data_IF_932969787912
#
_entry.id   IF_932969787912
#
_cell.length_a   1.000
_cell.length_b   1.000
_cell.length_c   1.000
_cell.angle_alpha   90.00
_cell.angle_beta   90.00
_cell.angle_gamma   90.00
#
_symmetry.space_group_name_H-M   'P 1'
#
loop_
_entity.id
_entity.type
_entity.pdbx_description
1 polymer ?
#
# COMPACT_ATOMS: atom_id res chain seq x y z
N UNK A 1 -30.69 -10.69 -7.58
CA UNK A 1 -30.32 -9.56 -6.75
C UNK A 1 -28.85 -8.67 -6.28
N UNK A 2 -29.29 -7.39 -7.21
CA UNK A 2 -27.94 -7.10 -7.45
C UNK A 2 -27.69 -5.71 -6.59
N UNK A 3 -26.62 -5.71 -5.59
CA UNK A 3 -26.30 -4.62 -4.73
C UNK A 3 -25.75 -3.07 -4.87
N UNK A 4 -26.44 -2.59 -4.55
CA UNK A 4 -26.35 -1.23 -4.36
C UNK A 4 -27.31 -0.04 -5.07
N UNK A 5 -28.46 0.12 -4.76
CA UNK A 5 -29.32 0.64 -5.94
C UNK A 5 -29.84 1.37 -5.03
N UNK A 6 -28.93 2.37 -3.59
CA UNK A 6 -29.29 3.69 -3.28
C UNK A 6 -30.06 4.58 -4.28
N UNK A 7 -31.39 4.25 -4.73
CA UNK A 7 -32.11 5.28 -4.98
C UNK A 7 -32.52 6.40 -4.12
N UNK A 8 -31.67 7.24 -4.04
CA UNK A 8 -32.11 8.81 -3.37
C UNK A 8 -32.36 9.52 -4.53
N UNK A 9 -32.78 10.73 -4.24
CA UNK A 9 -34.08 11.59 -5.15
C UNK A 9 -32.67 12.17 -5.81
N UNK A 10 -33.02 12.42 -6.87
CA UNK A 10 -31.99 13.06 -7.58
C UNK A 10 -32.18 14.52 -7.32
N UNK A 11 -32.96 15.07 -6.52
CA UNK A 11 -32.99 16.27 -6.05
C UNK A 11 -33.24 16.03 -4.42
N UNK A 12 -32.33 15.28 -3.73
CA UNK A 12 -32.59 15.60 -2.13
C UNK A 12 -31.95 16.38 -1.53
N UNK A 13 -32.15 17.30 -0.64
CA UNK A 13 -31.84 18.40 -0.18
C UNK A 13 -30.60 18.62 0.74
N UNK A 14 -29.74 17.17 0.80
CA UNK A 14 -28.15 16.90 1.05
C UNK A 14 -27.42 16.38 0.44
N UNK A 15 -27.77 16.14 -1.51
CA UNK A 15 -26.96 16.15 -2.36
C UNK A 15 -25.90 17.18 -2.18
N UNK A 16 -24.90 17.01 -2.62
CA UNK A 16 -23.75 17.37 -3.37
C UNK A 16 -23.50 17.37 -4.29
N UNK A 17 -23.66 18.83 -5.45
CA UNK A 17 -23.59 18.54 -7.13
C UNK A 17 -22.03 18.57 -7.22
N UNK A 18 -21.69 17.75 -8.32
CA UNK A 18 -20.66 17.62 -8.96
C UNK A 18 -19.96 18.11 -10.01
N UNK A 19 -19.11 18.80 -10.36
CA UNK A 19 -19.00 18.99 -11.49
C UNK A 19 -18.21 17.75 -12.21
N UNK A 20 -17.97 17.43 -13.70
CA UNK A 20 -17.41 15.77 -13.79
C UNK A 20 -17.28 16.37 -15.45
N UNK A 21 -15.96 16.71 -15.72
CA UNK A 21 -15.44 16.86 -17.24
C UNK A 21 -16.47 18.36 -18.01
N UNK A 22 -16.53 19.33 -17.41
CA UNK A 22 -17.58 20.37 -17.35
C UNK A 22 -19.30 19.74 -17.31
N UNK A 23 -19.09 18.62 -17.48
CA UNK A 23 -20.88 18.50 -17.07
C UNK A 23 -21.30 18.58 -15.58
N UNK A 24 -22.38 19.55 -15.11
CA UNK A 24 -22.85 19.58 -13.49
C UNK A 24 -24.02 18.53 -13.65
N UNK A 25 -23.48 17.74 -12.66
CA UNK A 25 -24.49 16.43 -12.22
C UNK A 25 -25.33 17.17 -10.43
N UNK A 26 -26.36 17.41 -10.18
CA UNK A 26 -26.83 17.09 -9.28
C UNK A 26 -26.59 16.60 -7.81
N UNK A 27 -25.81 14.87 -8.23
CA UNK A 27 -25.50 14.60 -6.88
C UNK A 27 -24.20 13.62 -7.51
N UNK A 28 -23.41 12.94 -6.45
CA UNK A 28 -22.19 12.27 -6.51
C UNK A 28 -23.09 10.72 -7.39
N UNK A 29 -24.15 10.68 -6.98
CA UNK A 29 -24.68 9.37 -7.60
C UNK A 29 -25.23 9.14 -8.79
N UNK A 30 -25.96 10.75 -9.33
CA UNK A 30 -26.31 11.14 -10.79
C UNK A 30 -25.24 11.24 -11.36
N UNK A 31 -24.12 11.18 -10.76
CA UNK A 31 -22.45 11.42 -11.84
C UNK A 31 -22.20 9.85 -11.95
N UNK A 32 -22.19 9.11 -11.03
CA UNK A 32 -22.07 7.73 -10.70
C UNK A 32 -22.21 6.71 -11.75
N UNK A 33 -23.68 6.86 -11.74
CA UNK A 33 -24.56 6.48 -12.94
C UNK A 33 -24.44 6.31 -14.29
N UNK A 34 -24.10 8.48 -14.36
CA UNK A 34 -24.19 8.55 -16.07
C UNK A 34 -22.57 8.16 -16.04
N UNK A 35 -21.98 8.22 -15.94
CA UNK A 35 -20.25 7.64 -15.70
C UNK A 35 -19.88 6.31 -15.60
N UNK A 36 -21.05 5.39 -15.43
CA UNK A 36 -20.99 4.06 -14.68
C UNK A 36 -19.57 3.72 -13.48
N UNK A 37 -19.64 4.29 -12.70
CA UNK A 37 -18.57 3.98 -11.67
C UNK A 37 -19.02 3.94 -10.20
N UNK A 38 -18.27 3.44 -9.71
CA UNK A 38 -19.35 3.61 -8.11
C UNK A 38 -18.87 5.05 -7.60
N UNK A 39 -20.25 5.28 -6.50
CA UNK A 39 -20.46 6.58 -5.53
C UNK A 39 -18.73 6.42 -4.98
N UNK A 40 -18.37 5.84 -4.74
CA UNK A 40 -17.08 5.57 -3.92
C UNK A 40 -15.83 6.17 -4.69
N UNK A 41 -15.84 5.64 -5.95
CA UNK A 41 -14.89 6.21 -6.69
C UNK A 41 -14.48 7.99 -6.82
N UNK A 42 -15.98 8.47 -7.26
CA UNK A 42 -15.89 10.01 -7.25
C UNK A 42 -15.98 10.42 -5.84
N UNK A 43 -16.36 10.16 -4.68
CA UNK A 43 -15.70 10.75 -3.39
C UNK A 43 -14.39 10.08 -3.38
N UNK A 44 -13.72 9.51 -3.56
CA UNK A 44 -12.47 9.14 -3.31
C UNK A 44 -11.54 9.98 -3.94
N UNK A 45 -11.90 10.26 -5.62
CA UNK A 45 -11.24 11.26 -6.22
C UNK A 45 -11.51 12.50 -6.16
N UNK A 46 -12.52 13.13 -5.73
CA UNK A 46 -12.48 14.46 -4.57
C UNK A 46 -11.25 14.34 -3.64
N UNK A 47 -11.70 13.76 -2.57
CA UNK A 47 -10.86 13.85 -1.17
C UNK A 47 -9.11 14.01 -1.82
N UNK A 48 -9.01 13.03 -3.19
CA UNK A 48 -7.36 13.00 -3.35
C UNK A 48 -6.62 14.00 -4.02
N UNK A 49 -7.88 14.55 -5.12
CA UNK A 49 -7.36 15.12 -6.14
C UNK A 49 -8.11 16.60 -6.11
N UNK A 50 -9.57 16.89 -5.32
CA UNK A 50 -10.27 18.15 -5.60
C UNK A 50 -11.02 18.06 -6.53
N UNK A 51 -10.89 17.10 -7.67
CA UNK A 51 -11.58 17.42 -9.13
C UNK A 51 -12.07 16.04 -9.52
N UNK A 52 -12.66 15.86 -10.44
CA UNK A 52 -13.39 14.52 -10.57
C UNK A 52 -13.35 13.70 -12.71
N UNK A 53 -12.39 14.95 -12.95
CA UNK A 53 -12.15 14.62 -14.44
C UNK A 53 -11.41 13.17 -14.93
N UNK A 54 -10.65 12.74 -14.45
CA UNK A 54 -10.41 11.25 -14.53
C UNK A 54 -11.13 10.21 -13.81
N UNK A 55 -12.24 10.50 -13.57
CA UNK A 55 -13.51 9.40 -13.04
C UNK A 55 -13.65 8.61 -14.10
N UNK A 56 -13.31 7.06 -14.17
CA UNK A 56 -13.91 6.57 -15.13
C UNK A 56 -12.90 6.05 -16.20
N UNK A 57 -11.69 6.83 -16.34
CA UNK A 57 -10.80 6.68 -17.44
C UNK A 57 -9.99 5.91 -17.35
N UNK A 58 -9.97 4.71 -16.78
CA UNK A 58 -9.47 3.79 -17.21
C UNK A 58 -7.72 3.35 -16.28
N UNK A 59 -7.40 4.58 -15.31
CA UNK A 59 -6.26 5.22 -14.91
C UNK A 59 -6.17 3.75 -13.97
N UNK A 60 -5.91 2.99 -14.26
CA UNK A 60 -5.20 2.52 -12.97
C UNK A 60 -3.96 2.63 -12.14
N UNK A 61 -4.13 2.64 -10.85
CA UNK A 61 -2.93 2.98 -10.22
C UNK A 61 -1.88 2.19 -10.61
N UNK A 62 -0.86 2.45 -10.82
CA UNK A 62 0.36 1.79 -11.23
C UNK A 62 0.31 0.64 -10.14
N UNK A 63 0.72 -0.36 -10.73
CA UNK A 63 0.89 -1.34 -10.05
C UNK A 63 1.81 -1.43 -9.08
N UNK A 64 1.58 -2.28 -7.76
CA UNK A 64 2.15 -1.87 -7.23
C UNK A 64 3.55 -2.73 -6.84
N UNK A 65 4.99 -2.62 -7.32
CA UNK A 65 6.39 -2.84 -7.58
C UNK A 65 6.41 -4.10 -6.98
N UNK A 66 5.63 -5.27 -7.22
CA UNK A 66 5.54 -6.09 -5.93
C UNK A 66 7.16 -7.03 -5.94
N UNK A 67 8.38 -6.52 -6.41
CA UNK A 67 9.34 -7.20 -6.39
C UNK A 67 10.18 -5.99 -5.43
N UNK A 68 9.80 -4.36 -5.54
CA UNK A 68 10.32 -3.38 -4.99
C UNK A 68 10.68 -3.93 -3.50
N UNK A 69 10.29 -5.05 -2.59
CA UNK A 69 11.07 -5.15 -1.40
C UNK A 69 12.20 -6.21 -1.61
N UNK A 70 12.25 -6.90 -2.42
CA UNK A 70 13.33 -8.08 -3.40
C UNK A 70 14.75 -7.38 -3.50
N UNK A 71 14.87 -6.06 -3.88
CA UNK A 71 15.70 -5.24 -4.81
C UNK A 71 16.09 -4.59 -3.95
N UNK A 72 15.53 -3.47 -2.85
CA UNK A 72 16.31 -2.88 -1.75
C UNK A 72 17.12 -3.30 -0.87
N UNK A 73 18.49 -3.25 -1.41
CA UNK A 73 19.75 -3.07 -0.32
C UNK A 73 19.61 -2.80 1.14
N UNK A 74 19.79 -3.47 1.90
CA UNK A 74 19.83 -2.80 3.42
C UNK A 74 21.18 -3.64 4.25
N UNK A 75 21.94 -2.63 5.35
CA UNK A 75 22.99 -2.95 5.44
C UNK A 75 22.56 -2.96 7.44
N UNK A 76 22.93 -4.69 7.63
CA UNK A 76 22.71 -4.62 9.21
C UNK A 76 24.05 -5.09 9.66
N UNK A 77 23.95 -4.07 11.12
CA UNK A 77 25.80 -4.00 11.66
C UNK A 77 26.81 -3.83 11.07
N UNK A 78 26.24 -2.97 9.71
CA UNK A 78 28.06 -3.06 9.33
C UNK A 78 27.79 -4.10 7.98
N UNK A 79 27.15 -5.09 8.18
CA UNK A 79 27.19 -5.89 6.54
C UNK A 79 25.93 -5.35 5.80
N UNK A 80 26.19 -5.84 4.50
CA UNK A 80 25.24 -4.88 3.34
C UNK A 80 24.68 -6.53 3.16
N UNK A 81 23.22 -6.63 2.60
CA UNK A 81 21.99 -7.68 2.11
C UNK A 81 22.24 -7.34 1.23
N UNK A 82 21.66 -8.08 -0.38
CA UNK A 82 20.94 -7.16 -1.05
C UNK A 82 19.75 -7.60 -1.11
N UNK A 83 19.02 -7.91 -0.13
CA UNK A 83 17.67 -7.74 0.62
C UNK A 83 17.30 -8.34 1.68
N UNK A 84 15.41 -7.73 1.96
CA UNK A 84 15.74 -7.98 4.01
C UNK A 84 15.66 -9.55 3.73
N UNK A 85 14.80 -10.41 2.47
CA UNK A 85 14.59 -11.37 2.24
C UNK A 85 16.05 -12.33 2.58
N UNK A 86 17.32 -12.10 1.69
CA UNK A 86 18.84 -12.58 1.81
C UNK A 86 19.06 -12.49 3.30
N UNK A 87 19.09 -11.36 4.02
CA UNK A 87 19.10 -11.51 5.73
C UNK A 87 18.61 -12.31 6.40
N UNK A 88 17.38 -12.40 6.29
CA UNK A 88 16.40 -13.41 6.94
C UNK A 88 16.67 -14.64 6.77
N UNK A 89 17.14 -15.10 5.49
CA UNK A 89 17.53 -16.18 5.28
C UNK A 89 19.10 -16.88 5.91
N UNK A 90 19.34 -16.07 5.74
CA UNK A 90 21.22 -16.28 6.46
C UNK A 90 21.37 -16.00 7.96
N UNK A 91 20.35 -14.92 8.68
CA UNK A 91 20.33 -14.70 10.42
C UNK A 91 19.53 -15.96 10.62
N UNK A 92 18.73 -16.72 9.60
CA UNK A 92 17.20 -17.78 10.07
C UNK A 92 16.35 -17.25 10.81
N UNK A 93 15.78 -16.03 10.71
CA UNK A 93 15.07 -14.97 11.50
C UNK A 93 13.53 -14.76 10.36
N UNK A 94 12.00 -15.01 11.01
CA UNK A 94 11.48 -14.71 10.33
C UNK A 94 11.16 -13.41 9.69
N UNK A 95 10.89 -13.32 8.12
CA UNK A 95 10.74 -11.97 7.06
C UNK A 95 9.86 -11.17 7.83
N UNK A 96 9.03 -11.59 8.26
CA UNK A 96 7.68 -10.66 8.83
C UNK A 96 8.24 -9.71 10.02
N UNK A 97 8.97 -10.59 10.87
CA UNK A 97 9.36 -9.91 12.45
C UNK A 97 10.65 -9.06 11.80
N UNK A 98 11.70 -9.55 10.71
CA UNK A 98 12.77 -8.95 10.33
C UNK A 98 12.38 -7.55 9.71
N UNK A 99 11.41 -7.39 9.20
CA UNK A 99 10.89 -6.10 8.45
C UNK A 99 10.32 -5.66 9.49
N UNK A 100 9.29 -5.68 9.98
CA UNK A 100 8.61 -5.40 11.20
C UNK A 100 9.79 -4.12 12.10
N UNK A 101 10.68 -4.79 12.44
CA UNK A 101 12.20 -4.25 13.51
C UNK A 101 12.49 -3.14 12.59
N UNK A 102 12.75 -3.32 11.27
CA UNK A 102 13.26 -2.84 10.68
C UNK A 102 12.76 -1.06 10.19
N UNK A 103 11.60 -1.99 9.99
CA UNK A 103 10.17 -0.52 9.89
C UNK A 103 9.72 0.43 10.96
N UNK A 104 9.86 -0.32 12.28
CA UNK A 104 9.20 -0.03 13.22
C UNK A 104 10.17 0.41 14.34
N UNK A 105 11.41 0.67 14.11
CA UNK A 105 12.86 1.01 15.01
C UNK A 105 12.20 1.09 16.56
N UNK A 106 12.41 -0.63 17.05
CA UNK A 106 13.11 -0.78 17.65
C UNK A 106 11.29 -2.16 18.66
N UNK A 107 11.86 -2.93 18.78
CA UNK A 107 11.70 -3.75 20.49
C UNK A 107 13.07 -3.75 20.74
N UNK A 108 13.33 -3.04 22.72
CA UNK A 108 14.56 -3.22 23.18
C UNK A 108 14.96 -4.15 22.46
N UNK A 109 14.36 -5.30 23.11
CA UNK A 109 15.42 -6.57 22.47
C UNK A 109 15.41 -7.31 21.13
N UNK A 110 15.06 -5.98 19.88
CA UNK A 110 15.39 -6.62 18.97
C UNK A 110 16.89 -7.05 18.23
N UNK A 111 17.65 -5.72 18.41
CA UNK A 111 18.42 -5.43 18.67
C UNK A 111 19.51 -6.86 18.85
N UNK A 112 19.78 -7.01 20.00
CA UNK A 112 20.52 -7.93 20.66
C UNK A 112 20.55 -9.30 19.86
N UNK A 113 19.33 -9.39 19.58
CA UNK A 113 18.80 -10.82 19.15
C UNK A 113 19.00 -10.89 17.29
N UNK A 114 19.55 -10.09 17.06
CA UNK A 114 19.80 -9.78 15.52
C UNK A 114 21.19 -10.10 15.42
N UNK A 115 21.88 -9.27 16.58
CA UNK A 115 23.24 -9.38 16.67
C UNK A 115 23.51 -10.72 16.95
N UNK A 116 23.03 -11.46 17.94
CA UNK A 116 23.08 -12.69 18.42
C UNK A 116 22.90 -13.51 17.39
N UNK A 117 21.78 -13.64 16.56
CA UNK A 117 21.42 -14.61 15.29
C UNK A 117 22.72 -14.49 13.93
N UNK A 118 23.14 -12.67 14.07
CA UNK A 118 24.35 -12.49 13.23
C UNK A 118 25.36 -13.09 13.72
N UNK A 119 25.92 -13.43 15.16
CA UNK A 119 27.00 -13.77 15.49
C UNK A 119 27.22 -15.76 14.96
N UNK A 120 26.23 -16.17 15.21
CA UNK A 120 25.79 -17.30 15.23
C UNK A 120 25.48 -17.87 13.49
N UNK A 121 25.40 -17.20 12.73
CA UNK A 121 25.48 -17.21 11.02
C UNK A 121 26.93 -17.36 11.21
N UNK A 122 27.33 -16.08 10.96
CA UNK A 122 29.19 -16.09 10.81
C UNK A 122 29.61 -17.24 11.28
N UNK A 123 29.29 -17.54 13.03
CA UNK A 123 30.51 -18.74 12.98
C UNK A 123 30.43 -20.26 12.33
N UNK A 124 29.04 -20.48 11.75
CA UNK A 124 28.49 -21.53 11.14
C UNK A 124 28.86 -21.38 9.68
N UNK A 125 29.47 -20.23 9.10
CA UNK A 125 29.91 -19.87 8.18
C UNK A 125 31.44 -19.86 7.70
N UNK A 126 32.25 -19.32 8.70
CA UNK A 126 33.78 -19.39 9.30
C UNK A 126 34.23 -21.43 9.54
N UNK A 127 33.37 -22.11 9.75
CA UNK A 127 33.56 -23.06 10.06
C UNK A 127 32.94 -24.07 9.17
N UNK A 128 32.84 -23.47 7.63
CA UNK A 128 32.39 -24.76 6.89
C UNK A 128 33.20 -24.06 5.66
N UNK A 129 34.18 -23.16 6.08
CA UNK A 129 35.36 -22.62 4.92
C UNK A 129 36.65 -23.77 5.09
#
# INVERSE_FOLDING_TARGET
MKAGEVARRPNDPNAVPVMVRGTLYPSIAAAAQALGVMPSTISGHLRRHGHCDFVGLGQKSPAHNRDAHRTTPISIHGRRFPSIKAASDYLGVPYGWLYKVIRTARPANAGDRILAALMRADAQTEGRA
#
